data_IF_371112927138
#
_entry.id   IF_371112927138
#
_cell.length_a   1.000
_cell.length_b   1.000
_cell.length_c   1.000
_cell.angle_alpha   90.00
_cell.angle_beta   90.00
_cell.angle_gamma   90.00
#
_symmetry.space_group_name_H-M   'P 1'
#
loop_
_entity.id
_entity.type
_entity.pdbx_description
1 polymer ?
#
# COMPACT_ATOMS: atom_id res chain seq x y z
N UNK A 1 1.72 -10.92 12.82
CA UNK A 1 1.07 -11.48 13.50
C UNK A 1 -0.16 -12.12 13.65
N UNK A 2 -1.10 -10.99 13.23
CA UNK A 2 -2.46 -11.21 12.86
C UNK A 2 -3.11 -12.25 12.26
N UNK A 3 -2.58 -12.86 11.54
CA UNK A 3 -2.73 -14.38 10.53
C UNK A 3 -2.13 -15.33 11.17
N UNK A 4 -0.94 -15.26 11.58
CA UNK A 4 -0.79 -16.68 12.39
C UNK A 4 -1.00 -17.03 13.40
N UNK A 5 -1.57 -15.72 14.45
CA UNK A 5 -2.67 -16.07 15.97
C UNK A 5 -3.94 -17.37 15.05
N UNK A 6 -4.30 -15.89 14.15
CA UNK A 6 -5.91 -16.68 13.80
C UNK A 6 -5.56 -18.44 13.14
N UNK A 7 -4.43 -18.65 12.69
CA UNK A 7 -3.87 -20.12 12.24
C UNK A 7 -3.50 -20.76 13.49
N UNK A 8 -3.30 -20.41 14.61
CA UNK A 8 -2.75 -20.73 15.64
C UNK A 8 -1.30 -21.22 15.62
N UNK A 9 -0.22 -20.78 14.77
CA UNK A 9 1.27 -20.84 14.63
C UNK A 9 1.87 -20.63 15.60
N UNK A 10 1.43 -19.30 16.32
CA UNK A 10 2.28 -18.74 17.48
C UNK A 10 1.82 -19.73 18.76
N UNK A 11 2.97 -19.46 19.79
CA UNK A 11 2.50 -19.78 20.92
C UNK A 11 1.51 -18.89 21.89
N UNK A 12 0.91 -19.49 22.50
CA UNK A 12 -0.74 -18.94 23.23
C UNK A 12 -0.85 -17.48 24.06
N UNK A 13 1.08 -17.22 24.43
CA UNK A 13 0.92 -16.23 25.25
C UNK A 13 1.74 -15.14 23.95
N UNK A 14 1.65 -15.20 23.26
CA UNK A 14 2.19 -14.20 22.49
C UNK A 14 1.33 -13.51 21.50
N UNK A 15 0.91 -11.94 21.55
CA UNK A 15 -0.10 -11.24 20.77
C UNK A 15 0.52 -11.06 19.57
N UNK A 16 -0.09 -10.35 18.46
CA UNK A 16 0.56 -10.02 17.37
C UNK A 16 1.23 -8.80 16.74
N UNK A 17 0.98 -7.96 18.07
CA UNK A 17 2.13 -7.02 18.34
C UNK A 17 3.46 -7.30 18.79
N UNK A 18 3.66 -8.33 20.22
CA UNK A 18 4.94 -9.04 20.69
C UNK A 18 5.60 -9.36 18.92
N UNK A 19 4.89 -10.43 18.67
CA UNK A 19 5.37 -10.90 17.19
C UNK A 19 5.97 -10.02 15.99
N UNK A 20 5.22 -9.24 16.35
CA UNK A 20 5.75 -8.01 15.62
C UNK A 20 6.87 -7.30 15.77
N UNK A 21 6.97 -6.68 16.87
CA UNK A 21 8.48 -6.42 17.23
C UNK A 21 9.33 -7.37 17.87
N UNK A 22 9.24 -9.08 17.76
CA UNK A 22 10.46 -9.45 17.83
C UNK A 22 10.51 -9.78 16.29
N UNK A 23 10.05 -9.85 15.36
CA UNK A 23 10.04 -9.83 14.11
C UNK A 23 10.94 -8.40 13.43
N UNK A 24 10.83 -7.40 13.90
CA UNK A 24 11.91 -6.30 13.61
C UNK A 24 13.16 -6.05 14.08
N UNK A 25 13.16 -6.73 15.82
CA UNK A 25 14.02 -6.63 16.39
C UNK A 25 15.29 -8.09 15.55
N UNK A 26 14.67 -9.04 15.58
CA UNK A 26 15.28 -10.32 14.78
C UNK A 26 15.78 -10.03 13.52
N UNK A 27 15.57 -9.37 12.43
CA UNK A 27 16.06 -8.58 11.39
C UNK A 27 17.16 -7.52 12.10
N UNK A 28 16.82 -6.61 12.72
CA UNK A 28 17.69 -5.71 13.65
C UNK A 28 19.44 -6.36 13.68
N UNK A 29 18.98 -7.48 14.93
CA UNK A 29 20.01 -8.17 15.48
C UNK A 29 20.94 -9.62 13.99
N UNK A 30 20.44 -9.71 13.38
CA UNK A 30 21.03 -10.72 12.04
C UNK A 30 21.45 -9.32 10.94
N UNK A 31 21.14 -8.67 10.90
CA UNK A 31 21.58 -7.43 10.19
C UNK A 31 23.33 -6.55 10.99
N UNK A 32 23.23 -6.84 12.25
CA UNK A 32 24.29 -6.14 13.10
C UNK A 32 25.16 -7.47 13.12
N UNK A 33 24.70 -8.98 13.42
CA UNK A 33 25.42 -9.66 13.37
C UNK A 33 25.83 -10.10 11.98
N UNK A 34 25.29 -10.16 10.69
CA UNK A 34 26.43 -10.29 9.15
C UNK A 34 26.83 -9.26 9.07
N UNK A 35 26.69 -7.80 9.30
CA UNK A 35 27.67 -6.59 9.53
C UNK A 35 29.19 -7.07 10.43
N UNK A 36 28.80 -7.67 11.42
CA UNK A 36 29.97 -7.70 11.83
C UNK A 36 31.00 -9.16 11.64
N UNK A 37 30.30 -10.23 11.10
CA UNK A 37 30.62 -11.38 10.23
C UNK A 37 31.25 -11.01 8.63
N UNK A 38 30.66 -10.39 8.11
CA UNK A 38 30.74 -10.32 6.62
C UNK A 38 30.96 -8.51 6.10
N UNK A 39 30.79 -8.29 7.25
CA UNK A 39 31.03 -6.23 6.15
C UNK A 39 30.10 -5.84 5.81
N UNK A 40 28.78 -6.63 5.60
CA UNK A 40 27.88 -6.00 4.94
C UNK A 40 26.64 -6.48 5.79
N UNK A 41 25.83 -5.61 5.77
CA UNK A 41 24.12 -5.79 6.38
C UNK A 41 23.35 -6.36 5.41
N UNK A 42 22.92 -6.99 4.61
CA UNK A 42 22.13 -7.76 4.21
C UNK A 42 22.06 -8.66 4.35
N UNK A 43 21.08 -9.83 4.45
CA UNK A 43 20.57 -10.34 5.08
C UNK A 43 19.44 -11.07 4.53
N UNK A 44 18.80 -12.54 4.28
CA UNK A 44 18.10 -12.98 4.18
C UNK A 44 16.44 -13.26 4.92
N UNK A 45 15.53 -13.56 4.33
CA UNK A 45 14.49 -14.06 5.53
C UNK A 45 14.56 -14.95 6.30
N UNK A 46 15.54 -15.98 5.68
CA UNK A 46 15.97 -17.56 6.42
C UNK A 46 16.93 -16.80 7.95
N UNK A 47 17.99 -16.07 7.44
CA UNK A 47 18.86 -15.85 8.42
C UNK A 47 18.41 -14.60 9.42
N UNK A 48 17.18 -14.24 9.17
CA UNK A 48 16.24 -13.59 9.94
C UNK A 48 15.52 -14.11 10.95
N UNK A 49 14.98 -15.26 10.29
CA UNK A 49 14.03 -16.19 11.35
C UNK A 49 14.67 -16.99 12.25
N UNK A 50 15.92 -16.88 11.82
CA UNK A 50 17.26 -17.80 12.97
C UNK A 50 17.24 -17.08 14.39
N UNK A 51 17.11 -15.60 14.23
CA UNK A 51 17.09 -14.65 15.15
C UNK A 51 15.88 -14.77 16.04
N UNK A 52 14.87 -15.20 15.45
CA UNK A 52 13.47 -15.50 16.01
C UNK A 52 13.76 -16.75 17.51
N UNK A 53 13.23 -16.11 18.77
CA UNK A 53 12.98 -16.90 19.76
C UNK A 53 12.13 -18.65 19.88
N UNK A 54 13.10 -19.63 19.33
CA UNK A 54 13.00 -21.10 18.93
C UNK A 54 10.77 -21.05 19.91
N UNK A 55 10.82 -20.71 20.94
CA UNK A 55 9.20 -20.76 21.46
C UNK A 55 8.48 -20.30 20.58
N UNK A 56 9.05 -19.40 19.73
CA UNK A 56 7.80 -18.30 19.24
C UNK A 56 6.52 -19.45 18.11
N UNK A 57 7.15 -20.41 17.28
CA UNK A 57 6.38 -21.61 16.53
C UNK A 57 7.32 -22.36 15.56
N UNK A 58 6.99 -22.88 14.67
CA UNK A 58 8.05 -23.43 13.53
C UNK A 58 8.41 -21.89 12.57
N UNK A 59 9.60 -21.79 12.56
CA UNK A 59 10.27 -20.61 12.03
C UNK A 59 9.94 -20.69 10.71
N UNK A 60 9.67 -22.13 10.05
CA UNK A 60 9.60 -22.27 8.67
C UNK A 60 8.40 -21.99 7.89
N UNK A 61 7.42 -22.24 8.88
CA UNK A 61 5.55 -22.02 8.52
C UNK A 61 5.53 -20.59 8.94
N UNK A 62 6.10 -19.76 10.05
CA UNK A 62 6.31 -18.89 9.43
C UNK A 62 6.67 -18.04 8.42
N UNK A 63 8.12 -18.26 8.29
CA UNK A 63 8.50 -18.08 6.91
C UNK A 63 7.44 -17.76 5.99
N UNK A 64 6.73 -18.68 5.44
CA UNK A 64 6.23 -19.28 4.61
C UNK A 64 5.38 -18.35 4.77
N UNK A 65 4.24 -17.96 5.51
CA UNK A 65 3.10 -17.30 6.10
C UNK A 65 3.61 -15.85 6.05
N UNK A 66 4.97 -15.42 6.22
CA UNK A 66 5.24 -14.02 5.74
C UNK A 66 5.43 -13.74 4.28
N UNK A 67 5.68 -14.99 3.39
CA UNK A 67 5.62 -14.44 1.91
C UNK A 67 4.61 -14.72 1.25
N UNK A 68 3.68 -15.55 2.02
CA UNK A 68 2.09 -15.54 1.45
C UNK A 68 1.45 -14.30 1.90
N UNK A 69 1.96 -13.66 2.57
CA UNK A 69 1.34 -12.23 3.09
C UNK A 69 1.85 -11.38 2.79
N UNK A 70 3.05 -11.30 1.93
CA UNK A 70 3.49 -9.87 0.85
C UNK A 70 2.67 -10.62 -0.61
N UNK A 71 2.49 -11.67 -1.26
CA UNK A 71 1.50 -12.16 -2.19
C UNK A 71 -0.32 -11.56 -2.00
N UNK A 72 -0.68 -11.38 -0.58
CA UNK A 72 -1.78 -10.77 -0.45
C UNK A 72 -2.01 -9.34 -0.38
N UNK A 73 -0.87 -8.76 -0.35
CA UNK A 73 -0.67 -7.56 0.20
C UNK A 73 -0.12 -6.65 -1.12
N UNK A 74 1.03 -7.03 -1.41
CA UNK A 74 1.86 -6.78 -2.63
C UNK A 74 0.91 -6.55 -3.98
N UNK A 75 0.98 -6.07 -4.99
CA UNK A 75 0.24 -4.97 -6.07
C UNK A 75 1.19 -4.59 -6.93
N UNK A 76 1.10 -4.96 -8.21
CA UNK A 76 1.72 -4.02 -9.47
C UNK A 76 1.54 -2.68 -9.55
N UNK A 77 2.50 -2.23 -9.93
CA UNK A 77 2.45 -0.76 -10.23
C UNK A 77 1.83 -0.77 -11.55
N UNK A 78 0.97 -0.26 -12.01
CA UNK A 78 0.66 -0.49 -13.81
C UNK A 78 1.07 0.64 -14.32
N UNK A 79 1.78 1.84 -13.98
CA UNK A 79 2.38 2.62 -15.17
C UNK A 79 3.96 2.11 -14.75
N UNK A 80 4.31 0.99 -14.30
CA UNK A 80 5.52 0.61 -14.22
C UNK A 80 5.23 -0.63 -14.74
N UNK A 81 4.37 -1.50 -14.74
CA UNK A 81 3.75 -2.67 -15.78
C UNK A 81 4.16 -2.49 -17.20
N UNK A 82 3.21 -0.78 -17.71
CA UNK A 82 2.75 -0.63 -19.03
C UNK A 82 4.53 -0.43 -19.42
N UNK A 83 4.95 0.50 -19.08
CA UNK A 83 6.51 0.49 -19.26
C UNK A 83 7.45 -0.59 -19.38
N UNK A 84 7.20 -1.72 -18.91
CA UNK A 84 8.00 -3.19 -18.69
C UNK A 84 7.74 -3.19 -20.02
N UNK A 85 6.64 -3.64 -20.42
CA UNK A 85 5.85 -4.26 -21.67
C UNK A 85 6.22 -3.33 -22.93
N UNK A 86 6.10 -2.56 -23.12
CA UNK A 86 6.42 -1.18 -23.78
C UNK A 86 7.94 -1.49 -24.15
N UNK A 87 9.10 -1.70 -22.91
CA UNK A 87 10.51 -1.79 -23.42
C UNK A 87 10.50 -2.98 -24.09
N UNK A 88 9.79 -4.06 -23.27
CA UNK A 88 10.05 -5.78 -23.66
C UNK A 88 9.87 -5.97 -25.12
N UNK A 89 8.73 -4.97 -25.63
CA UNK A 89 7.86 -5.15 -27.14
C UNK A 89 9.22 -4.32 -28.32
N UNK A 90 9.66 -3.20 -27.77
CA UNK A 90 10.97 -2.91 -28.49
C UNK A 90 12.12 -3.59 -28.19
N UNK A 91 12.17 -4.93 -27.71
CA UNK A 91 13.29 -5.43 -27.73
C UNK A 91 14.32 -5.22 -26.61
N UNK A 92 14.19 -4.03 -25.91
CA UNK A 92 15.32 -3.75 -24.62
C UNK A 92 14.96 -4.80 -23.91
N UNK A 93 16.22 -5.35 -22.95
CA UNK A 93 16.24 -6.32 -21.89
C UNK A 93 16.19 -5.64 -20.59
N UNK A 94 15.03 -5.97 -19.59
CA UNK A 94 14.50 -5.36 -18.81
C UNK A 94 14.97 -6.31 -17.76
N UNK A 95 15.78 -5.62 -16.56
CA UNK A 95 16.45 -6.46 -15.24
C UNK A 95 15.23 -5.74 -14.05
N UNK A 96 15.48 -6.48 -13.05
CA UNK A 96 14.88 -6.05 -12.09
C UNK A 96 16.00 -6.07 -10.76
N UNK A 97 15.93 -4.66 -9.97
CA UNK A 97 16.80 -4.93 -8.77
C UNK A 97 16.13 -4.16 -8.11
N UNK A 98 16.09 -4.98 -6.55
CA UNK A 98 15.68 -4.75 -5.24
C UNK A 98 16.52 -4.65 -4.20
N UNK A 99 16.50 -3.83 -3.06
CA UNK A 99 17.15 -4.36 -1.78
C UNK A 99 16.16 -4.56 -0.70
N UNK A 100 16.56 -5.64 -0.56
CA UNK A 100 15.71 -6.37 0.51
C UNK A 100 16.17 -7.59 0.98
N UNK A 101 15.58 -8.14 1.88
CA UNK A 101 15.65 -9.33 2.53
C UNK A 101 14.94 -11.06 1.64
N UNK A 102 14.00 -10.58 1.22
CA UNK A 102 13.08 -12.08 0.05
C UNK A 102 13.75 -12.10 -0.81
N UNK A 103 14.27 -13.42 -0.75
CA UNK A 103 14.97 -14.08 -2.06
C UNK A 103 14.19 -13.71 -3.15
N UNK A 104 15.29 -13.83 -4.54
CA UNK A 104 14.55 -13.85 -5.78
C UNK A 104 13.79 -14.34 -5.90
N UNK A 105 13.45 -16.26 -5.69
CA UNK A 105 12.46 -16.68 -5.72
C UNK A 105 11.06 -16.72 -5.32
N UNK A 106 11.34 -16.04 -3.89
CA UNK A 106 10.42 -15.25 -3.31
C UNK A 106 9.63 -14.25 -3.87
N UNK A 107 10.59 -13.12 -4.06
CA UNK A 107 9.93 -12.05 -5.51
C UNK A 107 9.45 -12.48 -6.58
N UNK A 108 9.79 -13.86 -6.90
CA UNK A 108 8.95 -14.51 -8.39
C UNK A 108 7.81 -14.50 -8.11
N UNK A 109 7.69 -15.64 -6.95
CA UNK A 109 6.54 -15.79 -6.18
C UNK A 109 5.18 -14.97 -6.14
N UNK A 110 5.66 -13.59 -5.32
CA UNK A 110 4.86 -12.77 -5.37
C UNK A 110 4.75 -11.79 -6.24
N UNK A 111 5.37 -11.24 -7.58
CA UNK A 111 5.01 -11.08 -8.94
C UNK A 111 4.14 -12.02 -9.58
N UNK A 112 4.80 -13.36 -9.76
CA UNK A 112 3.27 -14.12 -10.30
C UNK A 112 1.92 -14.39 -10.19
N UNK A 113 1.99 -13.84 -8.45
CA UNK A 113 0.80 -14.40 -7.80
C UNK A 113 -0.02 -13.10 -7.86
N UNK A 114 0.85 -12.26 -8.90
CA UNK A 114 0.01 -10.79 -8.55
C UNK A 114 -0.14 -10.69 -9.90
N UNK A 115 -0.01 -11.13 -11.32
CA UNK A 115 -0.27 -11.29 -12.24
C UNK A 115 1.23 -10.84 -13.50
N UNK A 116 2.09 -10.53 -12.81
CA UNK A 116 3.25 -10.29 -13.61
C UNK A 116 3.79 -11.60 -14.13
N UNK A 117 4.06 -11.32 -15.45
CA UNK A 117 4.07 -12.12 -16.55
C UNK A 117 6.55 -12.30 -16.89
N UNK A 118 7.05 -13.12 -15.75
CA UNK A 118 8.33 -13.11 -15.57
C UNK A 118 8.67 -13.37 -17.44
N UNK A 119 8.62 -13.97 -18.11
CA UNK A 119 9.38 -13.30 -19.52
C UNK A 119 9.37 -11.98 -20.04
N UNK A 120 9.12 -10.91 -19.34
CA UNK A 120 8.92 -9.99 -19.87
C UNK A 120 10.45 -9.35 -19.28
N UNK A 121 11.18 -9.90 -17.90
CA UNK A 121 12.24 -9.84 -17.39
C UNK A 121 13.55 -10.94 -17.91
N UNK A 122 14.51 -10.36 -18.28
CA UNK A 122 15.54 -11.33 -17.89
C UNK A 122 16.13 -12.20 -16.88
N UNK A 123 16.39 -10.65 -14.95
CA UNK A 123 16.87 -11.13 -14.33
C UNK A 123 16.45 -10.83 -13.39
N UNK A 124 16.19 -11.31 -11.95
CA UNK A 124 15.69 -10.29 -10.77
C UNK A 124 17.12 -9.90 -9.69
N UNK A 125 17.93 -9.34 -9.45
CA UNK A 125 19.13 -8.84 -8.61
C UNK A 125 18.23 -8.23 -7.36
N UNK A 126 18.63 -9.19 -6.11
CA UNK A 126 18.60 -8.50 -4.77
C UNK A 126 19.59 -8.47 -4.08
N UNK A 127 19.49 -8.06 -3.48
CA UNK A 127 20.80 -7.22 -2.42
C UNK A 127 21.15 -8.79 -1.05
N UNK A 128 20.34 -9.00 -0.28
CA UNK A 128 20.59 -9.81 -0.20
C UNK A 128 21.10 -11.40 -0.42
N UNK A 129 21.03 -11.72 -1.58
CA UNK A 129 21.83 -12.66 -2.34
C UNK A 129 23.48 -12.26 -2.64
N UNK A 130 23.57 -11.16 -2.96
CA UNK A 130 24.92 -10.83 -3.37
C UNK A 130 25.34 -10.12 -2.38
N UNK A 131 25.40 -9.40 -0.97
CA UNK A 131 26.01 -9.22 -0.07
C UNK A 131 26.09 -7.75 0.04
N UNK A 132 24.96 -6.89 -1.07
CA UNK A 132 25.36 -5.41 -1.09
C UNK A 132 24.36 -4.88 -1.85
N UNK A 133 24.11 -3.79 -1.32
CA UNK A 133 22.69 -2.97 -2.08
C UNK A 133 23.21 -2.26 -3.01
N UNK A 134 22.12 -1.51 -3.28
CA UNK A 134 22.28 -0.41 -5.10
C UNK A 134 22.70 0.75 -4.21
N UNK A 135 22.83 1.84 -2.70
CA UNK A 135 23.43 2.74 -2.03
C UNK A 135 24.95 2.15 -1.73
N UNK A 136 25.58 0.90 -2.02
CA UNK A 136 26.73 0.01 -1.85
C UNK A 136 27.39 0.19 -3.30
N UNK A 137 26.93 0.61 -4.22
CA UNK A 137 26.94 0.20 -5.34
C UNK A 137 27.33 -1.37 -5.90
N UNK A 138 27.15 -2.11 -5.43
CA UNK A 138 27.46 -3.82 -5.06
C UNK A 138 26.42 -4.11 -5.72
N UNK A 139 25.36 -3.96 -5.86
CA UNK A 139 23.90 -4.39 -7.10
C UNK A 139 24.66 -4.07 -8.07
N UNK A 140 24.36 -3.31 -8.38
CA UNK A 140 24.77 -2.62 -9.42
C UNK A 140 26.09 -2.82 -10.18
N UNK A 141 27.19 -3.17 -9.41
CA UNK A 141 28.29 -4.13 -9.79
C UNK A 141 27.91 -5.25 -10.47
N UNK A 142 27.46 -5.83 -9.58
CA UNK A 142 26.85 -7.20 -9.83
C UNK A 142 26.38 -7.53 -11.07
N UNK A 143 25.51 -6.10 -11.30
CA UNK A 143 24.99 -6.22 -13.21
C UNK A 143 25.96 -6.00 -13.95
N UNK A 144 26.76 -5.23 -13.92
CA UNK A 144 27.83 -4.58 -14.89
C UNK A 144 28.53 -5.72 -15.24
N UNK A 145 28.60 -6.35 -14.27
CA UNK A 145 29.56 -7.88 -14.61
C UNK A 145 29.10 -9.18 -15.32
N UNK A 146 27.57 -8.96 -15.35
CA UNK A 146 27.07 -9.88 -15.85
C UNK A 146 26.71 -9.50 -17.68
N UNK A 147 26.50 -8.48 -17.60
CA UNK A 147 26.74 -7.76 -19.00
C UNK A 147 27.18 -6.85 -19.40
N UNK A 148 28.97 -7.87 -19.60
CA UNK A 148 30.18 -6.77 -20.03
C UNK A 148 30.40 -6.01 -21.06
N UNK A 149 29.10 -6.49 -22.35
CA UNK A 149 29.26 -5.66 -23.66
C UNK A 149 28.41 -4.70 -23.73
N UNK A 150 27.85 -4.43 -22.37
CA UNK A 150 26.82 -3.20 -22.27
C UNK A 150 27.01 -2.14 -21.69
N UNK A 151 27.61 -1.07 -22.18
CA UNK A 151 28.25 0.21 -21.59
C UNK A 151 27.43 0.39 -20.28
N UNK A 152 27.63 1.21 -19.16
CA UNK A 152 26.76 1.82 -18.18
C UNK A 152 26.18 2.89 -18.40
N UNK A 153 26.80 3.88 -19.51
CA UNK A 153 26.06 4.87 -20.48
C UNK A 153 24.80 4.62 -21.28
N UNK A 154 24.32 2.94 -21.60
CA UNK A 154 23.25 2.50 -22.02
C UNK A 154 22.71 1.75 -21.30
N UNK A 155 22.95 1.68 -20.07
CA UNK A 155 21.76 1.68 -18.83
C UNK A 155 20.96 2.49 -18.19
N UNK A 156 19.70 2.54 -18.38
CA UNK A 156 18.86 3.20 -17.90
C UNK A 156 18.13 3.32 -16.10
N UNK A 157 18.43 3.48 -15.01
CA UNK A 157 17.69 2.83 -13.40
C UNK A 157 16.86 3.76 -13.53
N UNK A 158 15.51 3.25 -12.99
CA UNK A 158 14.09 3.72 -12.81
C UNK A 158 13.85 3.66 -11.53
N UNK A 159 13.71 4.16 -9.83
CA UNK A 159 13.26 3.74 -8.81
C UNK A 159 13.36 5.48 -8.09
N UNK A 160 12.56 4.88 -7.05
CA UNK A 160 11.73 5.88 -6.11
C UNK A 160 12.73 6.71 -4.90
N UNK A 161 14.08 6.08 -4.64
CA UNK A 161 15.03 6.35 -3.81
C UNK A 161 16.23 6.90 -4.27
N UNK A 162 15.97 8.40 -3.93
CA UNK A 162 17.10 9.12 -4.50
C UNK A 162 18.43 8.85 -4.78
N UNK A 163 18.93 8.56 -3.00
CA UNK A 163 20.25 7.63 -3.11
C UNK A 163 20.74 6.57 -3.29
N UNK A 164 19.98 5.83 -3.55
CA UNK A 164 19.78 4.06 -4.10
C UNK A 164 19.51 3.89 -5.55
N UNK A 165 18.62 4.65 -5.73
CA UNK A 165 18.18 4.74 -7.44
C UNK A 165 18.52 5.73 -8.16
N UNK A 166 18.87 7.37 -7.96
CA UNK A 166 19.57 7.87 -8.40
C UNK A 166 20.61 8.18 -8.67
N UNK A 167 21.57 8.45 -7.23
CA UNK A 167 22.49 9.05 -7.19
C UNK A 167 23.78 7.52 -6.93
N UNK A 168 23.21 6.73 -7.25
CA UNK A 168 24.15 5.50 -6.61
C UNK A 168 24.61 4.87 -8.42
N UNK A 169 23.48 4.83 -9.38
CA UNK A 169 23.65 4.46 -10.38
C UNK A 169 24.49 5.22 -11.16
N UNK A 170 23.86 6.77 -11.03
CA UNK A 170 24.61 7.67 -11.82
C UNK A 170 26.20 8.30 -11.31
N UNK A 171 26.98 7.44 -10.44
CA UNK A 171 27.88 7.60 -9.95
C UNK A 171 28.97 6.45 -10.55
N UNK A 172 28.07 5.61 -11.20
CA UNK A 172 28.61 3.89 -11.97
C UNK A 172 28.61 5.01 -13.09
N UNK A 173 28.40 5.57 -14.19
CA UNK A 173 28.29 6.11 -15.18
C UNK A 173 26.68 5.65 -16.11
N UNK A 174 25.98 5.00 -15.39
CA UNK A 174 24.39 4.96 -15.87
C UNK A 174 23.64 5.86 -15.66
N UNK A 175 22.69 6.14 -16.77
CA UNK A 175 21.51 7.01 -16.70
C UNK A 175 20.38 6.25 -15.41
N UNK A 176 20.06 7.53 -14.96
CA UNK A 176 18.89 6.79 -13.65
C UNK A 176 17.48 8.58 -13.99
N UNK A 177 16.55 7.83 -13.66
CA UNK A 177 15.56 8.54 -13.12
C UNK A 177 14.63 8.61 -11.92
N UNK A 178 14.69 9.61 -11.83
CA UNK A 178 14.12 9.34 -10.11
C UNK A 178 12.48 9.33 -10.03
N UNK A 179 12.05 8.45 -10.09
CA UNK A 179 10.43 7.89 -10.41
C UNK A 179 9.76 8.18 -8.71
N UNK A 180 9.40 9.63 -8.66
CA UNK A 180 8.22 10.14 -8.03
C UNK A 180 6.96 9.28 -7.80
N UNK A 181 5.92 8.11 -7.00
CA UNK A 181 5.05 7.70 -6.98
C UNK A 181 4.06 8.64 -6.76
N UNK A 182 4.24 9.39 -5.82
CA UNK A 182 3.66 10.87 -5.65
C UNK A 182 3.97 12.21 -5.78
N UNK A 183 3.08 12.75 -6.30
CA UNK A 183 3.32 14.19 -6.77
C UNK A 183 3.53 15.03 -5.16
N UNK A 184 4.97 15.78 -5.20
CA UNK A 184 4.95 16.58 -4.13
C UNK A 184 4.03 17.26 -3.18
N UNK A 185 3.58 18.01 -3.56
CA UNK A 185 1.94 18.03 -3.12
C UNK A 185 1.67 17.20 -1.95
N UNK A 186 1.15 15.71 -2.41
CA UNK A 186 0.54 14.53 -1.48
C UNK A 186 1.65 14.39 -0.43
N UNK A 187 2.93 14.02 -0.65
CA UNK A 187 4.26 14.37 -0.20
C UNK A 187 4.08 14.89 0.98
N UNK A 188 3.90 15.97 0.87
CA UNK A 188 3.60 17.52 1.93
C UNK A 188 2.42 16.64 2.76
N UNK A 189 1.01 16.31 2.93
CA UNK A 189 0.11 15.83 3.08
C UNK A 189 0.18 15.14 3.98
N UNK A 190 0.93 14.13 3.67
CA UNK A 190 1.40 12.50 4.40
C UNK A 190 2.62 12.71 5.43
N UNK A 191 3.40 13.62 5.01
CA UNK A 191 4.22 14.76 6.03
C UNK A 191 3.38 15.57 7.14
N UNK A 192 3.02 15.86 6.89
CA UNK A 192 2.07 17.04 7.86
C UNK A 192 0.90 16.16 8.61
N UNK A 193 0.63 14.59 8.25
CA UNK A 193 -0.65 14.03 8.96
C UNK A 193 0.56 13.01 9.86
N UNK A 194 1.50 12.52 9.41
CA UNK A 194 2.67 12.12 10.33
C UNK A 194 2.78 12.99 11.46
N UNK A 195 2.95 14.42 11.47
CA UNK A 195 3.71 15.36 12.34
C UNK A 195 2.34 15.23 13.38
N UNK A 196 1.10 15.77 12.62
CA UNK A 196 -0.28 16.33 13.39
C UNK A 196 -0.81 15.20 14.24
N UNK A 197 -1.07 14.08 13.40
CA UNK A 197 -1.57 12.96 14.40
C UNK A 197 -0.90 11.79 15.11
N UNK A 198 0.66 11.90 14.80
CA UNK A 198 1.28 10.99 14.73
C UNK A 198 0.78 9.87 14.68
N UNK A 199 0.49 9.24 13.07
CA UNK A 199 0.25 8.46 12.34
C UNK A 199 0.52 7.28 12.24
N UNK A 200 -0.17 6.03 12.19
CA UNK A 200 0.99 4.39 11.46
C UNK A 200 1.34 4.90 10.33
N UNK A 201 2.21 4.82 9.95
CA UNK A 201 3.46 4.10 8.74
C UNK A 201 2.41 3.59 7.72
N UNK A 202 1.41 2.60 8.26
CA UNK A 202 0.45 2.06 7.49
C UNK A 202 -0.32 3.11 6.63
N UNK A 203 -0.57 4.28 7.39
CA UNK A 203 -1.78 4.96 6.63
C UNK A 203 -0.99 5.67 5.22
N UNK A 204 0.12 5.74 5.06
CA UNK A 204 0.87 6.53 4.28
C UNK A 204 0.84 5.29 2.94
N UNK A 205 1.25 4.35 3.55
CA UNK A 205 0.96 2.77 2.37
C UNK A 205 0.00 3.10 1.24
N UNK A 206 -1.26 3.07 2.76
CA UNK A 206 -2.95 3.39 1.48
C UNK A 206 -2.89 4.29 0.90
N UNK A 207 -2.40 5.46 1.36
CA UNK A 207 -2.63 6.53 0.55
C UNK A 207 -2.29 6.30 -0.78
N UNK A 208 -0.76 5.26 -0.49
CA UNK A 208 -0.47 5.23 -2.36
C UNK A 208 -1.13 4.54 -2.96
N UNK A 209 -1.48 3.52 -2.59
CA UNK A 209 -2.14 2.59 -2.86
C UNK A 209 -3.23 3.04 -3.35
N UNK A 210 -4.18 4.11 -3.02
CA UNK A 210 -5.27 4.72 -3.59
C UNK A 210 -5.37 5.60 -4.50
N UNK A 211 -4.05 6.30 -4.73
CA UNK A 211 -3.72 6.96 -5.59
C UNK A 211 -2.98 5.96 -6.59
N UNK A 212 -2.08 4.66 -6.95
CA UNK A 212 -2.32 4.47 -7.59
C UNK A 212 -3.16 3.13 -8.46
N UNK A 213 -4.31 3.12 -8.04
CA UNK A 213 -5.50 2.42 -8.24
C UNK A 213 -6.60 4.03 -8.88
N UNK A 214 -6.09 4.90 -9.22
CA UNK A 214 -6.67 6.08 -9.84
C UNK A 214 -6.50 5.36 -11.06
N UNK A 215 -7.92 5.82 -11.92
CA UNK A 215 -7.77 5.46 -13.32
C UNK A 215 -6.98 6.82 -14.20
N UNK A 216 -6.46 7.84 -13.60
CA UNK A 216 -5.45 9.11 -13.90
C UNK A 216 -5.01 9.44 -12.82
N UNK A 217 -3.82 8.79 -12.68
CA UNK A 217 -2.18 9.21 -11.23
C UNK A 217 -2.12 10.63 -11.67
N UNK A 218 -2.20 10.92 -12.42
CA UNK A 218 -1.11 12.46 -13.36
C UNK A 218 -1.94 13.69 -12.75
N UNK A 219 -3.20 13.69 -12.23
CA UNK A 219 -4.66 14.59 -11.75
C UNK A 219 -4.15 15.01 -10.38
N UNK A 220 -3.48 16.13 -10.08
CA UNK A 220 -3.67 16.49 -8.66
C UNK A 220 -5.28 16.27 -8.00
N UNK A 221 -6.29 16.33 -8.41
CA UNK A 221 -7.83 16.06 -8.14
C UNK A 221 -8.04 14.67 -8.03
N UNK A 222 -7.75 14.10 -8.64
CA UNK A 222 -7.89 12.24 -8.22
C UNK A 222 -6.91 12.07 -7.20
N UNK A 223 -5.34 12.72 -6.94
CA UNK A 223 -4.40 11.63 -6.33
C UNK A 223 -5.42 12.71 -4.54
N UNK A 224 -5.42 13.45 -4.17
CA UNK A 224 -6.40 14.15 -3.59
C UNK A 224 -7.60 13.58 -2.71
N UNK A 225 -8.53 13.22 -4.43
CA UNK A 225 -9.74 12.42 -4.12
C UNK A 225 -9.42 10.89 -3.61
N UNK A 226 -8.24 10.51 -4.00
CA UNK A 226 -8.07 8.74 -3.64
C UNK A 226 -7.06 8.94 -2.59
N UNK A 227 -6.34 9.58 -2.33
CA UNK A 227 -5.38 9.15 -1.28
C UNK A 227 -6.10 9.88 -0.21
N UNK A 228 -6.33 11.14 -0.20
CA UNK A 228 -7.25 11.73 1.60
C UNK A 228 -8.76 11.17 1.20
N UNK A 229 -9.48 12.05 0.04
CA UNK A 229 -10.94 11.63 0.48
C UNK A 229 -11.44 9.93 0.76
N UNK A 230 -10.80 9.59 -0.21
CA UNK A 230 -11.39 7.92 -0.62
C UNK A 230 -10.72 7.29 0.36
N UNK A 231 -9.60 7.29 1.58
CA UNK A 231 -9.46 7.09 2.53
C UNK A 231 -10.43 6.76 3.76
N UNK A 232 -10.83 8.24 3.92
CA UNK A 232 -11.71 8.78 5.00
C UNK A 232 -13.03 8.34 4.36
N UNK A 233 -13.64 8.38 3.24
CA UNK A 233 -14.93 7.73 2.71
C UNK A 233 -15.37 6.23 3.37
N UNK A 234 -13.76 5.32 2.88
CA UNK A 234 -13.85 3.98 2.89
C UNK A 234 -14.17 3.99 4.15
N UNK A 235 -13.35 4.56 5.37
CA UNK A 235 -13.55 4.29 7.13
C UNK A 235 -15.08 4.66 7.50
N UNK A 236 -15.27 5.54 7.07
CA UNK A 236 -16.84 5.96 7.02
C UNK A 236 -17.82 4.90 6.57
N UNK A 237 -17.53 3.86 5.76
CA UNK A 237 -18.58 3.39 4.98
C UNK A 237 -18.42 1.92 5.92
N UNK A 238 -16.91 1.76 6.42
CA UNK A 238 -16.78 0.66 6.93
C UNK A 238 -17.42 0.89 8.51
N UNK A 239 -17.44 1.75 9.13
CA UNK A 239 -18.00 2.39 10.21
C UNK A 239 -19.52 2.30 10.15
N UNK A 240 -20.19 2.69 8.93
CA UNK A 240 -21.61 2.50 8.93
C UNK A 240 -22.28 1.14 8.93
N UNK A 241 -21.26 0.10 8.40
CA UNK A 241 -21.65 -1.57 7.87
C UNK A 241 -21.80 -1.90 9.28
N UNK A 242 -20.35 -1.62 10.02
CA UNK A 242 -19.99 -2.25 11.48
C UNK A 242 -21.34 -1.73 12.70
N UNK A 243 -21.72 -0.92 12.55
CA UNK A 243 -22.73 0.16 12.98
C UNK A 243 -24.16 -0.57 12.61
N UNK A 244 -24.64 -0.99 11.15
CA UNK A 244 -25.50 -1.89 10.53
C UNK A 244 -25.87 -3.21 11.15
N UNK A 245 -24.49 -3.90 11.33
CA UNK A 245 -24.45 -5.28 11.50
C UNK A 245 -24.66 -5.23 13.19
N UNK A 246 -23.96 -4.44 13.62
CA UNK A 246 -24.17 -4.53 15.53
C UNK A 246 -25.26 -4.46 15.76
N UNK A 247 -25.81 -3.53 15.20
CA UNK A 247 -27.58 -3.31 15.41
C UNK A 247 -28.99 -4.31 14.68
N UNK A 248 -28.20 -5.18 13.92
CA UNK A 248 -29.38 -5.95 13.60
C UNK A 248 -30.07 -5.66 11.99
N UNK A 249 -29.52 -4.57 11.55
CA UNK A 249 -30.05 -3.55 10.70
C UNK A 249 -29.70 -4.12 8.91
N UNK A 250 -30.69 -3.92 7.80
CA UNK A 250 -30.61 -4.94 6.52
C UNK A 250 -30.17 -4.00 5.41
N UNK A 251 -30.68 -2.52 5.82
CA UNK A 251 -30.50 -1.30 5.22
C UNK A 251 -29.95 -0.15 5.11
N UNK A 252 -29.29 -0.06 4.61
CA UNK A 252 -28.52 1.40 4.42
C UNK A 252 -29.28 2.28 3.67
N UNK A 253 -29.46 3.66 3.81
CA UNK A 253 -30.10 4.67 3.15
C UNK A 253 -29.46 5.98 3.13
N UNK A 254 -28.12 6.09 2.29
CA UNK A 254 -27.31 7.20 1.63
C UNK A 254 -28.52 8.35 1.22
N UNK A 255 -28.56 9.07 1.49
CA UNK A 255 -29.25 10.52 0.92
C UNK A 255 -28.47 10.64 -0.13
N UNK A 256 -29.53 11.45 -1.11
CA UNK A 256 -28.57 12.02 -2.58
C UNK A 256 -28.28 13.10 -2.49
N UNK A 257 -27.40 13.68 -3.16
CA UNK A 257 -26.48 13.31 -3.44
C UNK A 257 -25.10 12.78 -3.03
N UNK A 258 -24.87 12.90 -1.61
CA UNK A 258 -24.26 12.09 -1.41
C UNK A 258 -24.03 10.43 -1.55
N UNK A 259 -24.81 10.27 -2.16
CA UNK A 259 -25.35 8.70 -2.32
C UNK A 259 -24.42 8.33 -3.56
N UNK A 260 -23.87 9.69 -4.46
CA UNK A 260 -23.87 9.13 -5.49
C UNK A 260 -21.97 8.43 -5.60
N UNK A 261 -21.47 8.86 -4.73
CA UNK A 261 -20.15 8.81 -3.60
C UNK A 261 -20.27 7.42 -3.03
N UNK A 262 -20.71 7.64 -1.58
CA UNK A 262 -21.23 6.41 -0.56
C UNK A 262 -21.93 5.17 -1.46
N UNK A 263 -22.64 5.42 -1.84
CA UNK A 263 -23.56 4.06 -2.73
C UNK A 263 -22.67 2.81 -2.79
N UNK A 264 -22.14 3.44 -4.13
CA UNK A 264 -21.29 2.14 -4.67
C UNK A 264 -20.04 1.91 -3.63
N UNK A 265 -19.75 2.96 -2.65
CA UNK A 265 -18.41 2.49 -1.77
C UNK A 265 -18.78 1.22 -1.03
N UNK A 266 -20.41 1.62 -0.39
CA UNK A 266 -20.46 0.29 0.55
C UNK A 266 -21.22 -0.57 -0.05
N UNK A 267 -21.47 -0.60 -1.13
CA UNK A 267 -22.24 -1.83 -1.89
C UNK A 267 -20.56 -2.34 -2.38
N UNK A 268 -19.72 -2.00 -2.42
CA UNK A 268 -18.58 -2.66 -2.28
C UNK A 268 -17.94 -3.39 -1.87
N UNK A 269 -18.11 -2.57 -0.55
CA UNK A 269 -17.58 -3.24 1.43
C UNK A 269 -18.16 -3.95 1.15
N UNK A 270 -20.06 -4.22 1.52
CA UNK A 270 -20.78 -5.23 1.86
C UNK A 270 -20.24 -6.50 1.25
N UNK A 271 -20.29 -6.35 -0.20
CA UNK A 271 -20.06 -7.50 -0.92
C UNK A 271 -18.51 -8.24 -0.83
N UNK A 272 -17.25 -7.13 -0.53
CA UNK A 272 -16.06 -7.89 -0.12
C UNK A 272 -16.39 -8.53 1.45
N UNK A 273 -17.12 -8.10 2.25
CA UNK A 273 -17.60 -8.66 3.43
C UNK A 273 -18.51 -9.96 3.01
N UNK A 274 -19.11 -10.23 2.29
CA UNK A 274 -19.89 -11.62 2.53
C UNK A 274 -21.35 -11.34 3.03
N UNK A 275 -21.76 -9.34 3.21
CA UNK A 275 -22.73 -9.37 4.06
C UNK A 275 -24.22 -8.98 3.31
N UNK A 276 -25.18 -9.60 4.06
CA UNK A 276 -26.45 -9.41 3.27
C UNK A 276 -27.11 -8.38 3.74
N UNK A 277 -26.64 -6.91 3.70
CA UNK A 277 -27.33 -5.66 3.69
C UNK A 277 -27.24 -5.03 2.35
N UNK A 278 -28.35 -4.24 2.25
CA UNK A 278 -28.99 -3.45 1.39
C UNK A 278 -28.34 -1.93 1.42
N UNK A 279 -28.38 -1.45 -0.16
CA UNK A 279 -28.09 0.08 -0.23
C UNK A 279 -28.87 0.61 -1.09
N UNK A 280 -29.92 1.50 -0.71
CA UNK A 280 -30.72 2.40 -1.22
C UNK A 280 -30.64 3.66 -0.86
N UNK A 281 -30.54 4.33 -1.93
CA UNK A 281 -30.69 5.58 -2.21
C UNK A 281 -31.62 6.55 -1.66
N UNK A 282 -31.83 7.42 -1.08
CA UNK A 282 -32.64 8.23 -0.85
C UNK A 282 -32.81 9.37 -0.97
N UNK A 283 -34.12 9.79 -2.05
CA UNK A 283 -34.50 10.45 -2.46
C UNK A 283 -34.73 12.07 -1.71
N UNK A 284 -34.22 12.56 -0.72
CA UNK A 284 -34.52 13.59 0.34
C UNK A 284 -34.19 14.45 -0.25
N UNK A 285 -34.35 16.22 -0.24
CA UNK A 285 -33.89 17.30 0.08
C UNK A 285 -33.99 17.88 1.76
N UNK A 286 -33.28 18.61 1.72
CA UNK A 286 -33.80 19.49 3.23
C UNK A 286 -34.76 20.36 2.59
N UNK A 287 -35.30 20.73 1.93
CA UNK A 287 -36.63 21.89 1.47
C UNK A 287 -38.06 20.39 1.47
N UNK A 288 -37.60 19.31 0.93
CA UNK A 288 -38.73 18.42 1.35
C UNK A 288 -38.75 17.85 3.12
N UNK A 289 -37.79 17.47 3.19
CA UNK A 289 -38.06 17.63 4.76
C UNK A 289 -38.21 18.00 6.38
N UNK A 290 -38.05 19.48 5.66
CA UNK A 290 -37.67 20.59 6.19
C UNK A 290 -39.34 20.89 7.31
N UNK A 291 -40.11 20.45 6.44
CA UNK A 291 -41.67 20.75 6.70
C UNK A 291 -41.87 19.32 7.66
N UNK A 292 -41.72 18.27 7.13
CA UNK A 292 -42.26 17.27 8.11
C UNK A 292 -41.37 17.05 9.76
N UNK A 293 -40.15 18.03 9.39
CA UNK A 293 -39.10 18.10 10.55
C UNK A 293 -39.99 19.42 11.86
N UNK A 294 -40.91 20.17 11.33
CA UNK A 294 -41.94 20.50 12.35
C UNK A 294 -42.69 20.16 12.95
N UNK A 295 -42.28 19.87 14.50
CA UNK A 295 -42.44 19.40 15.35
C UNK A 295 -43.91 19.95 16.25
N UNK A 296 -43.94 21.68 16.15
CA UNK A 296 -44.62 22.72 16.66
C UNK A 296 -44.71 23.62 15.71
N UNK A 297 -45.77 24.41 15.17
CA UNK A 297 -45.94 25.41 14.32
C UNK A 297 -46.18 26.95 15.50
N UNK A 298 -45.56 27.81 15.67
CA UNK A 298 -45.27 28.93 16.36
C UNK A 298 -45.07 29.99 15.32
N UNK A 299 -45.05 31.12 15.75
CA UNK A 299 -45.01 32.79 14.91
C UNK A 299 -44.07 32.64 14.50
N UNK A 300 -42.88 32.53 15.27
CA UNK A 300 -41.65 32.17 14.82
C UNK A 300 -40.81 31.45 13.73
N UNK A 301 -41.89 30.47 13.82
CA UNK A 301 -41.28 28.95 13.00
C UNK A 301 -42.18 29.66 11.42
N UNK A 302 -43.23 29.95 11.54
CA UNK A 302 -44.21 30.88 10.57
C UNK A 302 -43.32 31.79 9.97
N UNK A 303 -42.55 32.85 10.24
CA UNK A 303 -41.99 33.66 10.15
C UNK A 303 -40.44 34.02 9.42
N UNK A 304 -40.10 32.71 10.06
CA UNK A 304 -38.77 32.41 9.82
C UNK A 304 -39.05 31.76 8.51
N UNK A 305 -40.09 30.94 7.76
CA UNK A 305 -40.46 29.96 6.84
C UNK A 305 -40.69 31.08 5.90
N UNK A 306 -41.90 32.25 5.76
CA UNK A 306 -41.98 33.14 5.04
C UNK A 306 -40.64 34.19 4.56
N UNK A 307 -39.76 34.45 5.32
CA UNK A 307 -38.50 34.83 5.49
C UNK A 307 -37.28 33.98 4.37
N UNK A 308 -37.42 32.74 4.79
CA UNK A 308 -36.64 31.95 3.59
C UNK A 308 -37.01 31.70 2.47
N UNK A 309 -38.61 31.83 1.61
CA UNK A 309 -38.76 31.70 0.67
C UNK A 309 -39.08 32.82 0.41
N UNK A 310 -38.92 33.90 0.88
CA UNK A 310 -39.12 35.67 0.02
C UNK A 310 -40.61 35.29 0.06
N UNK A 311 -41.13 35.13 0.76
CA UNK A 311 -42.77 35.41 0.90
C UNK A 311 -42.96 36.85 2.04
N UNK A 312 -41.78 37.42 2.04
CA UNK A 312 -42.31 38.89 3.11
C UNK A 312 -42.85 40.01 1.85
#
# INVERSE_FOLDING_TARGET
>A
GKKAIKLNLLHNSITDKEFALLRIKAEQDARKGNLERNGHNEVSLEEIYEFLPQFIGDRTVLQSLEVMTECEYCYLNPEILELIEDTNRKGILVVLTSDMYLSKAQLQQILTTNGFDLNLIEEIYVSCEHGGNKCSGVLFGKLLSDYPHILPEEILHIGDKLDADFDSPKALGMKSIHYSVILHTMSEICDYEKICFNEPKYLTSLQKLAVHSCSDSSKTENQIGAGVLGLAFTLFCDWAIDICEREGKKNIYPFMREAEVFAPMLENAIEKRGLSINVKPLYVSRQATWLASISFWDEEECDNLLDKYGFT
#
